data_IF_841218465640
#
_entry.id   IF_841218465640
#
_cell.length_a   1.000
_cell.length_b   1.000
_cell.length_c   1.000
_cell.angle_alpha   90.00
_cell.angle_beta   90.00
_cell.angle_gamma   90.00
#
_symmetry.space_group_name_H-M   'P 1'
#
loop_
_entity.id
_entity.type
_entity.pdbx_description
1 polymer ?
#
# COMPACT_ATOMS: atom_id res chain seq x y z
N UNK A 1 16.63 -3.76 24.46
CA UNK A 1 15.91 -2.67 24.73
C UNK A 1 15.13 -2.26 23.20
N UNK A 2 14.23 -3.12 22.55
CA UNK A 2 13.88 -2.76 21.35
C UNK A 2 12.67 -2.22 21.26
N UNK A 3 12.45 -1.02 21.43
CA UNK A 3 10.69 -0.32 21.05
C UNK A 3 10.58 -0.18 19.98
N UNK A 4 9.72 -0.63 19.77
CA UNK A 4 8.19 -1.11 18.66
C UNK A 4 8.44 0.07 17.33
N UNK A 5 8.24 -0.62 16.30
CA UNK A 5 7.61 -0.17 15.24
C UNK A 5 6.79 -1.11 14.60
N UNK A 6 5.66 -0.20 13.62
CA UNK A 6 4.66 -1.02 12.79
C UNK A 6 3.83 -0.65 13.43
N UNK A 7 2.98 0.46 13.74
CA UNK A 7 1.20 0.15 14.14
C UNK A 7 1.25 1.74 13.49
N UNK A 8 0.96 1.85 12.30
CA UNK A 8 0.23 2.72 11.75
C UNK A 8 0.34 2.77 10.30
N UNK A 9 -0.95 1.49 9.95
CA UNK A 9 -1.89 1.58 8.90
C UNK A 9 -2.51 2.30 9.01
N UNK A 10 -2.70 3.78 8.92
CA UNK A 10 -3.55 4.77 9.07
C UNK A 10 -4.93 4.81 7.83
N UNK A 11 -5.79 3.90 7.85
CA UNK A 11 -6.77 4.20 6.45
C UNK A 11 -7.52 5.53 7.30
N UNK A 12 -7.51 6.13 6.10
CA UNK A 12 -7.89 7.24 6.20
C UNK A 12 -9.76 6.83 5.59
N UNK A 13 -10.50 6.63 6.60
CA UNK A 13 -11.79 7.45 6.48
C UNK A 13 -12.34 8.44 6.89
N UNK A 14 -11.96 9.37 6.25
CA UNK A 14 -12.73 10.53 6.68
C UNK A 14 -14.61 10.57 6.37
N UNK A 15 -15.03 9.76 6.93
CA UNK A 15 -16.93 9.91 7.09
C UNK A 15 -17.31 10.60 7.65
N UNK A 16 -17.72 12.30 7.37
CA UNK A 16 -18.28 13.37 8.22
C UNK A 16 -19.75 13.20 8.13
N UNK A 17 -20.28 12.67 8.90
CA UNK A 17 -21.80 12.33 9.44
C UNK A 17 -22.29 13.00 10.81
N UNK A 18 -22.59 14.43 10.42
CA UNK A 18 -23.35 14.80 11.41
C UNK A 18 -24.45 14.39 11.59
N UNK A 19 -25.51 14.61 12.75
CA UNK A 19 -26.79 13.68 13.23
C UNK A 19 -26.93 12.83 13.89
N UNK A 20 -26.67 12.77 15.35
CA UNK A 20 -28.15 11.83 15.98
C UNK A 20 -28.32 10.59 16.29
N UNK A 21 -27.84 10.11 16.82
CA UNK A 21 -28.89 8.18 17.30
C UNK A 21 -27.76 7.32 17.12
N UNK A 22 -27.09 6.93 18.26
CA UNK A 22 -26.48 5.49 18.13
C UNK A 22 -27.68 4.62 18.85
N UNK A 23 -27.70 3.31 17.84
CA UNK A 23 -28.12 2.32 18.46
C UNK A 23 -27.51 1.73 17.63
N UNK A 24 -26.77 0.63 18.71
CA UNK A 24 -26.01 -0.12 18.83
C UNK A 24 -26.65 -1.31 18.16
N UNK A 25 -26.06 -1.86 16.95
CA UNK A 25 -26.70 -3.16 16.43
C UNK A 25 -25.70 -3.82 16.13
N UNK A 26 -25.26 -5.28 16.92
CA UNK A 26 -24.46 -6.25 17.23
C UNK A 26 -23.16 -6.92 16.28
N UNK A 27 -22.49 -6.98 16.29
CA UNK A 27 -21.15 -7.29 15.99
C UNK A 27 -22.15 -8.81 14.95
N UNK A 28 -21.27 -8.54 14.23
CA UNK A 28 -22.06 -10.25 13.22
C UNK A 28 -20.63 -11.15 13.27
N UNK A 29 -20.54 -12.07 13.83
CA UNK A 29 -19.46 -12.78 13.76
C UNK A 29 -19.15 -13.91 12.39
N UNK A 30 -17.53 -13.42 12.01
CA UNK A 30 -17.34 -14.03 10.94
C UNK A 30 -16.79 -15.57 11.20
N UNK A 31 -17.69 -16.35 11.48
CA UNK A 31 -16.93 -17.81 11.88
C UNK A 31 -17.84 -18.77 10.60
N UNK A 32 -16.84 -18.47 9.44
CA UNK A 32 -16.98 -19.07 8.36
C UNK A 32 -15.84 -20.55 8.58
N UNK A 33 -16.49 -21.84 8.69
CA UNK A 33 -15.35 -22.33 8.57
C UNK A 33 -14.54 -23.05 7.19
N UNK A 34 -13.75 -22.97 6.81
CA UNK A 34 -12.85 -23.30 5.62
C UNK A 34 -11.96 -24.51 6.02
N UNK A 35 -12.89 -25.56 6.37
CA UNK A 35 -11.88 -27.06 6.47
C UNK A 35 -11.37 -27.64 5.08
N UNK A 36 -10.78 -27.51 4.33
CA UNK A 36 -9.77 -27.49 3.40
C UNK A 36 -8.60 -27.84 3.40
N UNK A 37 -7.96 -29.54 3.43
CA UNK A 37 -6.46 -29.94 3.22
C UNK A 37 -5.70 -29.08 3.32
N UNK A 38 -4.73 -29.09 3.79
CA UNK A 38 -3.63 -28.44 3.83
C UNK A 38 -2.40 -29.81 3.04
N UNK A 39 -1.66 -29.41 1.55
CA UNK A 39 -0.77 -30.10 1.59
C UNK A 39 0.47 -29.24 2.70
N UNK A 40 0.99 -30.49 2.82
CA UNK A 40 2.27 -30.22 3.76
C UNK A 40 3.01 -29.13 2.66
N UNK A 41 3.77 -27.95 2.58
CA UNK A 41 4.16 -26.95 1.74
C UNK A 41 5.63 -27.02 2.82
N UNK A 42 6.28 -28.16 3.05
CA UNK A 42 8.03 -28.15 3.06
C UNK A 42 8.31 -27.21 1.88
N UNK A 43 8.93 -25.65 2.78
CA UNK A 43 9.46 -24.85 1.81
C UNK A 43 10.72 -25.03 0.94
N UNK A 44 10.21 -25.23 -0.34
CA UNK A 44 11.32 -25.49 -1.62
C UNK A 44 11.45 -24.17 -1.72
N UNK A 45 12.76 -23.37 -1.22
CA UNK A 45 13.27 -22.18 -2.10
C UNK A 45 12.76 -22.35 -3.40
N UNK A 46 12.14 -21.71 -4.18
CA UNK A 46 11.91 -21.98 -5.39
C UNK A 46 12.28 -20.91 -5.75
N UNK A 47 13.16 -20.31 -6.71
CA UNK A 47 13.73 -18.89 -7.19
C UNK A 47 12.35 -18.21 -8.02
N UNK A 48 11.88 -17.77 -7.42
CA UNK A 48 10.71 -16.95 -8.01
C UNK A 48 11.50 -15.86 -8.80
N UNK A 49 11.17 -15.88 -10.09
CA UNK A 49 11.09 -15.21 -11.51
C UNK A 49 9.82 -14.53 -11.18
N UNK A 50 9.54 -13.39 -11.15
CA UNK A 50 8.72 -12.19 -11.20
C UNK A 50 7.62 -13.08 -12.21
N UNK A 51 6.18 -13.38 -11.80
CA UNK A 51 5.31 -13.65 -13.14
C UNK A 51 5.12 -12.59 -13.57
N UNK A 52 4.55 -12.61 -15.00
CA UNK A 52 4.23 -11.30 -16.03
C UNK A 52 2.64 -11.11 -15.11
N UNK A 53 1.82 -11.40 -14.54
CA UNK A 53 0.98 -10.59 -13.52
C UNK A 53 1.68 -9.88 -12.68
N UNK A 54 3.07 -10.13 -11.79
CA UNK A 54 3.63 -9.48 -11.07
C UNK A 54 4.37 -8.37 -11.80
N UNK A 55 4.53 -8.47 -12.81
CA UNK A 55 5.37 -7.66 -13.51
C UNK A 55 4.44 -6.52 -14.01
N UNK A 56 3.56 -6.73 -14.64
CA UNK A 56 1.98 -6.16 -14.47
C UNK A 56 1.87 -5.09 -13.73
N UNK A 57 1.57 -5.89 -12.35
CA UNK A 57 1.36 -5.07 -10.90
C UNK A 57 2.15 -3.87 -11.16
N UNK A 58 3.50 -4.31 -11.08
CA UNK A 58 4.74 -3.35 -10.48
C UNK A 58 4.28 -2.42 -11.59
N UNK A 59 4.42 -2.45 -12.64
CA UNK A 59 4.40 -1.05 -14.06
C UNK A 59 3.03 -0.48 -13.73
N UNK A 60 2.03 -0.94 -12.84
CA UNK A 60 0.71 -0.26 -13.09
C UNK A 60 1.25 0.35 -11.71
N UNK A 61 1.72 -0.07 -10.44
CA UNK A 61 1.36 0.72 -9.24
C UNK A 61 3.12 1.58 -9.88
N UNK A 62 3.95 2.02 -10.47
CA UNK A 62 5.16 2.82 -10.74
C UNK A 62 3.96 3.99 -11.33
N UNK A 63 3.42 3.16 -12.03
CA UNK A 63 2.79 4.69 -13.11
C UNK A 63 1.47 5.55 -12.36
N UNK A 64 1.05 4.53 -11.39
CA UNK A 64 0.00 5.41 -10.18
C UNK A 64 0.72 6.03 -9.22
N UNK A 65 1.74 6.02 -8.96
CA UNK A 65 2.22 6.24 -7.63
C UNK A 65 2.87 7.73 -8.47
N UNK A 66 3.87 7.31 -9.56
CA UNK A 66 3.85 8.69 -10.15
C UNK A 66 2.91 9.66 -10.27
N UNK A 67 1.81 9.39 -10.84
CA UNK A 67 0.93 10.38 -10.94
C UNK A 67 0.53 10.84 -9.36
N UNK A 68 0.12 9.98 -8.34
CA UNK A 68 -0.07 10.52 -7.18
C UNK A 68 0.84 11.47 -6.37
N UNK A 69 2.24 11.40 -7.08
CA UNK A 69 3.40 12.42 -6.42
C UNK A 69 2.85 13.63 -7.18
N UNK A 70 2.81 13.67 -8.64
CA UNK A 70 2.46 14.81 -9.12
C UNK A 70 0.94 15.79 -8.60
N UNK A 71 -0.17 14.80 -8.76
CA UNK A 71 -1.29 15.47 -8.32
C UNK A 71 -0.90 16.34 -6.62
N UNK A 72 0.09 15.47 -5.67
CA UNK A 72 0.26 15.95 -4.30
C UNK A 72 0.99 17.05 -4.28
N UNK A 73 1.78 17.27 -5.34
CA UNK A 73 2.78 18.52 -5.99
C UNK A 73 1.68 19.63 -6.63
N UNK A 74 0.79 19.68 -7.41
CA UNK A 74 0.15 20.10 -7.79
C UNK A 74 -1.19 21.10 -6.89
N UNK A 75 -1.32 19.69 -5.78
CA UNK A 75 -2.36 20.66 -4.46
C UNK A 75 -1.31 21.04 -3.77
N UNK A 76 0.00 20.99 -3.33
CA UNK A 76 0.60 21.32 -2.36
C UNK A 76 0.71 22.83 -2.81
N UNK A 77 1.05 23.46 -3.96
CA UNK A 77 1.52 24.67 -5.16
C UNK A 77 0.51 25.11 -5.08
N UNK A 78 -1.15 24.71 -5.38
CA UNK A 78 -2.10 25.61 -6.16
C UNK A 78 -3.21 25.54 -5.15
N UNK A 79 -3.34 24.57 -4.05
CA UNK A 79 -4.45 25.21 -2.97
C UNK A 79 -4.52 26.25 -2.79
N UNK A 80 -5.72 26.55 -2.21
CA UNK A 80 -6.02 28.12 -1.59
C UNK A 80 -5.71 27.53 0.21
N UNK A 81 -6.87 26.25 0.41
CA UNK A 81 -6.95 25.83 1.63
C UNK A 81 -5.52 25.46 2.25
N UNK A 82 -5.22 25.95 3.38
CA UNK A 82 -3.96 25.62 3.97
C UNK A 82 -3.39 23.54 4.21
N UNK A 83 -4.59 23.34 4.72
CA UNK A 83 -4.97 21.91 4.82
C UNK A 83 -4.54 21.43 3.51
N UNK A 84 -5.06 21.31 2.82
CA UNK A 84 -4.80 20.69 1.86
C UNK A 84 -3.42 21.11 0.86
N UNK A 85 -2.73 22.17 1.27
CA UNK A 85 -1.47 22.05 1.17
C UNK A 85 -0.41 21.37 1.55
N UNK A 86 -0.82 21.29 3.12
CA UNK A 86 -0.08 20.16 3.78
C UNK A 86 -0.14 18.71 3.20
N UNK A 87 -1.43 18.57 3.05
CA UNK A 87 -1.89 16.96 2.58
C UNK A 87 -1.20 16.93 0.61
N UNK A 88 -0.86 17.62 0.17
CA UNK A 88 -0.61 17.41 -1.08
C UNK A 88 1.22 17.31 -0.49
N UNK A 89 1.89 17.98 0.75
CA UNK A 89 2.93 18.18 0.74
C UNK A 89 3.43 16.64 1.23
N UNK A 90 2.69 15.61 1.59
CA UNK A 90 2.58 14.62 2.56
C UNK A 90 2.61 13.44 1.61
N UNK A 91 1.59 13.82 0.29
CA UNK A 91 1.13 12.99 -0.78
C UNK A 91 2.63 12.65 -1.34
N UNK A 92 3.34 14.02 -1.41
CA UNK A 92 4.75 14.01 -2.84
C UNK A 92 5.75 13.07 -1.46
N UNK A 93 5.78 13.21 -0.45
CA UNK A 93 7.13 12.60 0.85
C UNK A 93 6.53 11.29 0.23
N UNK A 94 5.47 11.13 1.04
CA UNK A 94 5.11 9.35 0.87
C UNK A 94 4.93 8.82 -0.20
N UNK A 95 4.53 8.75 -1.47
CA UNK A 95 4.05 8.36 -2.28
C UNK A 95 5.62 8.12 -3.61
N UNK A 96 6.59 9.39 -3.15
CA UNK A 96 7.89 9.13 -3.47
C UNK A 96 8.79 7.82 -2.95
N UNK A 97 9.00 8.41 -1.84
CA UNK A 97 9.85 7.21 -0.62
C UNK A 97 8.63 5.83 -1.19
N UNK A 98 7.75 5.39 -1.62
CA UNK A 98 7.00 4.12 -1.52
C UNK A 98 7.42 4.12 -3.18
N UNK A 99 7.83 4.85 -4.37
CA UNK A 99 7.71 4.41 -5.29
C UNK A 99 9.49 4.42 -5.43
N UNK A 100 10.33 4.83 -4.90
CA UNK A 100 11.77 4.52 -4.47
C UNK A 100 12.37 3.32 -4.12
N UNK A 101 11.39 2.84 -3.15
CA UNK A 101 11.66 1.21 -2.68
C UNK A 101 10.66 0.01 -3.61
N UNK A 102 9.75 0.73 -4.88
CA UNK A 102 9.36 -0.05 -5.68
C UNK A 102 10.43 -0.53 -6.63
N UNK A 103 10.92 0.69 -6.95
CA UNK A 103 12.14 0.74 -7.45
C UNK A 103 13.38 -0.25 -7.52
N UNK A 104 13.68 -0.13 -6.22
CA UNK A 104 14.70 -0.84 -5.57
C UNK A 104 14.48 -2.59 -5.59
N UNK A 105 12.90 -2.70 -5.04
CA UNK A 105 12.60 -4.54 -5.13
C UNK A 105 12.53 -4.65 -6.55
N UNK A 106 12.12 -4.10 -7.73
CA UNK A 106 11.79 -4.40 -8.99
C UNK A 106 13.91 -4.63 -9.93
N UNK A 107 14.22 -3.83 -9.29
CA UNK A 107 15.65 -3.59 -9.95
C UNK A 107 16.52 -5.25 -9.02
N UNK A 108 15.98 -5.48 -7.95
CA UNK A 108 16.78 -6.80 -7.29
C UNK A 108 16.22 -7.93 -8.03
N UNK A 109 14.96 -8.18 -8.04
CA UNK A 109 14.23 -8.88 -9.10
C UNK A 109 14.74 -9.11 -10.18
N UNK A 110 14.80 -8.08 -11.18
CA UNK A 110 15.46 -8.29 -12.77
C UNK A 110 16.87 -8.61 -12.44
N UNK A 111 17.79 -8.26 -11.50
CA UNK A 111 19.45 -8.49 -11.09
C UNK A 111 19.54 -10.15 -11.01
N UNK A 112 18.62 -10.77 -10.59
CA UNK A 112 18.61 -12.24 -9.72
C UNK A 112 18.30 -12.77 -11.31
N UNK A 113 17.30 -12.50 -12.25
CA UNK A 113 16.79 -13.10 -13.30
C UNK A 113 18.07 -12.72 -14.45
N UNK A 114 18.99 -11.81 -14.27
CA UNK A 114 19.95 -11.60 -15.11
C UNK A 114 21.00 -12.73 -14.91
N UNK A 115 21.79 -12.73 -14.10
CA UNK A 115 22.71 -13.69 -13.00
C UNK A 115 22.72 -15.16 -13.66
N UNK A 116 21.70 -15.94 -14.21
CA UNK A 116 21.19 -17.01 -14.34
C UNK A 116 21.95 -17.50 -15.70
#
# INVERSE_FOLDING_TARGET
MFKSKITMIVFSAIALASATGYKTATQTDYTATYAQTMPDRSPTETETTLSDSDREFVIEAAQGGIAEVQLGQLASQQASNNAVRQFGQRMVTDHTQTNNQLEQIASQKALRYLMR
#
